data_IF_894394012376
#
_entry.id   IF_894394012376
#
_cell.length_a   1.000
_cell.length_b   1.000
_cell.length_c   1.000
_cell.angle_alpha   90.00
_cell.angle_beta   90.00
_cell.angle_gamma   90.00
#
_symmetry.space_group_name_H-M   'P 1'
#
loop_
_entity.id
_entity.type
_entity.pdbx_description
1 polymer ?
#
# COMPACT_ATOMS: atom_id res chain seq x y z
N UNK A 1 44.48 31.32 2.28
CA UNK A 1 43.53 31.51 1.78
C UNK A 1 43.26 30.93 0.12
N UNK A 2 42.48 29.50 0.12
CA UNK A 2 42.43 29.33 -0.95
C UNK A 2 41.30 28.44 -1.10
N UNK A 3 40.29 29.46 -2.30
CA UNK A 3 38.93 28.74 -2.12
C UNK A 3 38.53 27.38 -2.50
N UNK A 4 37.61 26.65 -2.05
CA UNK A 4 36.78 25.78 -2.36
C UNK A 4 36.04 25.90 -3.89
N UNK A 5 36.02 24.73 -5.00
CA UNK A 5 35.28 24.90 -6.18
C UNK A 5 34.87 23.24 -6.19
N UNK A 6 33.96 23.03 -5.18
CA UNK A 6 33.30 21.63 -5.71
C UNK A 6 32.15 21.81 -7.11
N UNK A 7 33.00 20.85 -7.85
CA UNK A 7 32.53 20.88 -9.21
C UNK A 7 30.72 19.95 -9.02
N UNK A 8 29.91 20.80 -8.60
CA UNK A 8 28.38 20.52 -8.72
C UNK A 8 28.15 19.67 -10.36
N UNK A 9 28.41 18.37 -10.81
CA UNK A 9 28.21 18.08 -12.07
C UNK A 9 26.82 18.16 -12.53
N UNK A 10 26.30 19.30 -13.34
CA UNK A 10 24.83 19.83 -13.90
C UNK A 10 24.20 18.34 -13.96
N UNK A 11 24.58 17.82 -14.24
CA UNK A 11 23.71 16.25 -14.38
C UNK A 11 22.91 15.81 -13.48
N UNK A 12 23.81 16.04 -12.42
CA UNK A 12 23.62 15.15 -10.99
C UNK A 12 22.15 15.70 -10.37
N UNK A 13 21.75 16.78 -10.48
CA UNK A 13 20.45 17.90 -10.27
C UNK A 13 19.26 17.57 -11.03
N UNK A 14 19.48 17.32 -11.98
CA UNK A 14 18.15 16.87 -12.87
C UNK A 14 17.93 15.64 -13.42
N UNK A 15 18.76 14.53 -12.90
CA UNK A 15 18.63 13.05 -12.59
C UNK A 15 17.38 12.68 -11.45
N UNK A 16 17.81 13.55 -10.27
CA UNK A 16 17.27 13.65 -9.01
C UNK A 16 16.02 14.40 -8.60
N UNK A 17 15.71 15.50 -9.31
CA UNK A 17 14.42 16.16 -9.54
C UNK A 17 13.75 15.17 -10.45
N UNK A 18 13.70 14.62 -11.12
CA UNK A 18 13.01 13.26 -12.18
C UNK A 18 12.29 12.14 -11.89
N UNK A 19 13.45 11.62 -10.85
CA UNK A 19 13.29 11.00 -9.79
C UNK A 19 12.04 10.87 -8.50
N UNK A 20 12.00 12.29 -7.96
CA UNK A 20 11.33 12.80 -7.02
C UNK A 20 9.98 12.97 -7.52
N UNK A 21 10.07 13.60 -9.08
CA UNK A 21 8.51 13.97 -9.12
C UNK A 21 8.04 12.76 -10.11
N UNK A 22 8.05 11.57 -10.10
CA UNK A 22 7.46 10.56 -10.66
C UNK A 22 7.32 9.76 -8.74
N UNK A 23 5.38 9.75 -8.77
CA UNK A 23 5.52 8.83 -7.72
C UNK A 23 5.67 7.41 -8.05
N UNK A 24 6.22 6.82 -6.35
CA UNK A 24 6.94 5.77 -6.49
C UNK A 24 6.18 4.43 -6.76
N UNK A 25 5.06 4.71 -7.76
CA UNK A 25 4.13 4.09 -7.81
C UNK A 25 3.48 4.24 -9.06
N UNK A 26 4.42 4.96 -9.88
CA UNK A 26 3.81 5.05 -11.36
C UNK A 26 4.49 4.36 -12.17
N UNK A 27 2.95 3.03 -12.49
CA UNK A 27 3.02 2.50 -13.96
C UNK A 27 4.36 3.11 -15.06
N UNK A 28 4.75 2.77 -15.41
CA UNK A 28 5.49 3.31 -17.07
C UNK A 28 4.32 3.71 -18.10
N UNK A 29 4.24 4.65 -18.33
CA UNK A 29 2.77 4.92 -19.83
C UNK A 29 4.05 4.38 -20.68
N UNK A 30 4.83 3.70 -21.20
CA UNK A 30 5.19 3.06 -22.26
C UNK A 30 4.49 1.47 -22.31
N UNK A 31 3.78 0.74 -21.10
CA UNK A 31 3.66 -0.54 -20.81
C UNK A 31 1.94 0.04 -21.24
N UNK A 32 1.36 0.64 -21.04
CA UNK A 32 -0.09 0.75 -21.22
C UNK A 32 -0.31 1.99 -20.79
N UNK A 33 -1.23 2.09 -22.07
CA UNK A 33 -1.76 4.00 -22.61
C UNK A 33 -2.69 4.18 -21.69
N UNK A 34 -3.59 3.02 -20.79
CA UNK A 34 -4.31 3.25 -19.76
C UNK A 34 -3.68 4.08 -18.71
N UNK A 35 -2.68 3.57 -18.47
CA UNK A 35 -2.14 4.27 -17.00
C UNK A 35 -2.42 5.63 -17.43
N UNK A 36 -2.85 6.61 -18.05
CA UNK A 36 -3.17 7.78 -18.23
C UNK A 36 -4.14 8.24 -17.49
N UNK A 37 -5.38 7.71 -17.60
CA UNK A 37 -6.75 7.81 -16.54
C UNK A 37 -6.91 7.79 -14.86
N UNK A 38 -5.32 7.82 -14.68
CA UNK A 38 -5.49 7.60 -12.72
C UNK A 38 -5.86 6.66 -12.63
N UNK A 39 -6.70 6.11 -12.74
CA UNK A 39 -6.75 5.11 -11.96
C UNK A 39 -6.45 3.70 -11.56
N UNK A 40 -5.03 3.68 -11.80
CA UNK A 40 -4.20 2.40 -11.71
C UNK A 40 -3.31 2.59 -10.75
N UNK A 41 -3.77 3.32 -9.16
CA UNK A 41 -2.62 4.01 -8.57
C UNK A 41 -2.50 3.05 -7.67
N UNK A 42 -2.29 1.59 -7.63
CA UNK A 42 -1.77 1.06 -6.03
C UNK A 42 -1.51 1.73 -5.24
N UNK A 43 -2.37 2.05 -3.84
CA UNK A 43 -2.64 2.62 -3.08
C UNK A 43 -2.41 1.39 -1.88
N UNK A 44 -1.40 1.02 -1.44
CA UNK A 44 -0.89 -0.33 -0.49
C UNK A 44 -1.59 0.44 0.93
N UNK A 45 -1.54 1.79 1.30
CA UNK A 45 -1.69 2.15 2.99
C UNK A 45 -3.16 2.67 2.33
N UNK A 46 -4.05 3.09 1.75
CA UNK A 46 -5.28 2.97 1.39
C UNK A 46 -5.80 1.02 1.46
N UNK A 47 -5.47 0.65 0.90
CA UNK A 47 -5.80 -1.24 0.89
C UNK A 47 -5.97 -1.82 2.58
N UNK A 48 -4.68 -1.45 2.80
CA UNK A 48 -4.44 -1.87 4.65
C UNK A 48 -5.51 -0.97 5.48
N UNK A 49 -5.94 0.03 5.31
CA UNK A 49 -7.21 0.75 6.21
C UNK A 49 -8.72 0.34 5.71
N UNK A 50 -8.99 0.30 4.59
CA UNK A 50 -9.60 -0.90 4.00
C UNK A 50 -9.95 -1.95 4.65
N UNK A 51 -8.86 -2.85 4.83
CA UNK A 51 -8.82 -3.87 5.37
C UNK A 51 -9.19 -4.06 6.96
N UNK A 52 -8.70 -3.12 7.44
CA UNK A 52 -8.99 -3.24 8.95
C UNK A 52 -10.26 -2.57 9.00
N UNK A 53 -11.41 -1.28 8.53
CA UNK A 53 -12.47 -1.16 8.45
C UNK A 53 -13.48 -2.42 8.39
N UNK A 54 -13.11 -3.14 7.31
CA UNK A 54 -13.93 -4.22 6.53
C UNK A 54 -13.76 -5.04 8.19
N UNK A 55 -12.49 -5.63 8.12
CA UNK A 55 -12.80 -6.60 9.65
C UNK A 55 -13.18 -5.95 10.78
N UNK A 56 -13.09 -4.69 11.38
CA UNK A 56 -14.27 -4.05 12.07
C UNK A 56 -15.79 -4.09 11.96
N UNK A 57 -15.81 -3.93 10.56
CA UNK A 57 -17.72 -4.22 10.42
C UNK A 57 -17.84 -5.26 10.78
N UNK A 58 -17.07 -6.33 10.20
CA UNK A 58 -17.61 -7.66 10.32
C UNK A 58 -18.13 -8.17 11.65
N UNK A 59 -17.02 -7.54 12.60
CA UNK A 59 -16.90 -7.61 14.40
C UNK A 59 -17.87 -6.99 14.76
N UNK A 60 -18.58 -5.50 14.30
CA UNK A 60 -19.73 -5.18 14.60
C UNK A 60 -20.60 -6.00 14.66
N UNK A 61 -20.70 -6.26 13.22
CA UNK A 61 -22.11 -7.43 13.18
C UNK A 61 -22.32 -8.51 14.09
N UNK A 62 -21.24 -8.98 14.95
CA UNK A 62 -21.47 -9.69 16.08
C UNK A 62 -22.34 -9.16 17.15
N UNK A 63 -23.10 -7.92 17.16
CA UNK A 63 -23.95 -7.07 17.75
C UNK A 63 -25.33 -7.24 17.39
N UNK A 64 -26.05 -8.38 17.77
CA UNK A 64 -26.85 -8.47 17.47
C UNK A 64 -27.75 -9.85 18.03
N UNK A 65 -29.05 -9.69 17.39
CA UNK A 65 -30.19 -11.08 17.91
C UNK A 65 -29.45 -12.65 17.17
N UNK A 66 -28.36 -12.81 17.05
CA UNK A 66 -28.36 -14.08 16.74
C UNK A 66 -28.32 -15.58 17.84
N UNK A 67 -29.23 -16.28 17.16
CA UNK A 67 -29.94 -17.22 17.81
C UNK A 67 -29.15 -18.24 16.91
N UNK A 68 -28.02 -18.88 16.30
CA UNK A 68 -27.62 -19.29 16.03
C UNK A 68 -25.78 -18.85 16.14
N UNK A 69 -25.01 -19.68 16.46
CA UNK A 69 -23.81 -19.76 16.45
C UNK A 69 -23.14 -19.80 15.25
N UNK A 70 -23.82 -20.45 13.98
CA UNK A 70 -23.14 -20.14 12.29
C UNK A 70 -22.76 -19.11 11.81
N UNK A 71 -23.43 -18.05 12.19
CA UNK A 71 -23.28 -17.07 11.88
C UNK A 71 -22.25 -16.10 12.23
N UNK A 72 -21.89 -16.52 13.82
CA UNK A 72 -21.00 -15.78 14.68
C UNK A 72 -19.67 -16.17 13.78
N UNK A 73 -19.83 -17.48 13.78
CA UNK A 73 -18.67 -18.22 12.94
C UNK A 73 -18.31 -18.32 11.61
N UNK A 74 -18.68 -17.75 10.91
CA UNK A 74 -18.61 -17.25 9.74
C UNK A 74 -17.84 -15.42 9.60
N UNK A 75 -18.87 -14.77 10.39
CA UNK A 75 -18.19 -13.30 11.14
C UNK A 75 -17.35 -13.30 11.28
N UNK A 76 -16.42 -14.14 12.25
CA UNK A 76 -15.35 -14.29 13.30
C UNK A 76 -14.31 -14.80 12.08
N UNK A 77 -14.59 -15.89 11.51
CA UNK A 77 -13.15 -16.71 10.93
C UNK A 77 -13.22 -15.79 9.68
N UNK A 78 -14.41 -15.12 8.49
CA UNK A 78 -13.82 -14.23 7.85
C UNK A 78 -13.05 -13.12 8.15
N UNK A 79 -13.49 -11.83 9.58
CA UNK A 79 -12.94 -11.14 10.04
C UNK A 79 -11.76 -11.53 10.04
N UNK A 80 -11.14 -12.77 10.66
CA UNK A 80 -9.47 -13.05 10.94
C UNK A 80 -8.90 -13.38 10.21
N UNK A 81 -9.21 -14.08 9.04
CA UNK A 81 -8.29 -14.10 7.60
C UNK A 81 -8.66 -12.92 6.98
N UNK A 82 -9.15 -11.78 7.36
CA UNK A 82 -8.57 -10.74 6.74
C UNK A 82 -7.79 -10.23 7.62
N UNK A 83 -7.71 -10.21 8.83
CA UNK A 83 -6.58 -9.74 10.09
C UNK A 83 -5.28 -10.10 9.50
N UNK A 84 -5.25 -11.76 9.37
CA UNK A 84 -4.07 -12.82 9.05
C UNK A 84 -3.46 -12.08 7.65
N UNK A 85 -3.86 -11.61 6.40
CA UNK A 85 -3.59 -11.32 5.38
C UNK A 85 -3.49 -9.91 5.48
N UNK A 86 -4.01 -9.06 6.16
CA UNK A 86 -3.08 -8.14 6.27
C UNK A 86 -1.64 -8.18 7.39
N UNK A 87 -1.55 -8.83 8.33
CA UNK A 87 -0.34 -8.81 9.34
C UNK A 87 0.64 -9.46 8.27
N UNK A 88 0.01 -10.46 7.40
CA UNK A 88 1.33 -11.03 6.18
C UNK A 88 1.80 -9.97 4.99
N UNK A 89 0.97 -9.10 4.74
CA UNK A 89 0.99 -8.19 3.80
C UNK A 89 2.31 -6.93 4.40
N UNK A 90 2.20 -7.02 6.22
CA UNK A 90 2.72 -5.81 7.14
C UNK A 90 4.23 -6.53 6.92
N UNK A 91 4.23 -8.02 6.80
CA UNK A 91 5.96 -8.24 7.55
C UNK A 91 6.43 -8.93 6.29
N UNK A 92 5.43 -9.44 4.73
CA UNK A 92 6.23 -9.15 3.65
C UNK A 92 6.99 -7.91 2.84
N UNK A 93 5.84 -6.96 3.44
CA UNK A 93 6.60 -5.63 2.68
C UNK A 93 7.80 -5.21 3.88
N UNK A 94 8.03 -5.40 4.88
CA UNK A 94 9.28 -5.56 5.40
C UNK A 94 10.23 -6.12 4.77
N UNK A 95 10.54 -6.94 4.53
CA UNK A 95 11.37 -8.58 3.54
C UNK A 95 11.52 -8.02 2.50
N UNK A 96 10.96 -7.28 1.84
CA UNK A 96 10.86 -7.08 0.10
C UNK A 96 12.36 -6.60 -0.49
N UNK A 97 13.53 -5.89 0.32
CA UNK A 97 14.55 -5.06 0.35
C UNK A 97 16.32 -6.01 0.78
N UNK A 98 15.35 -7.72 0.26
CA UNK A 98 16.10 -8.90 0.26
C UNK A 98 16.41 -9.21 -0.96
N UNK A 99 15.37 -8.75 -1.90
CA UNK A 99 15.62 -8.65 -3.45
C UNK A 99 15.91 -7.63 -4.51
#
# INVERSE_FOLDING_TARGET
>A
MSRSGTLVRPGAIVASSELEKRPANAVDPHDEPSAEWGWHGTFPKATRIAGWLTAIALLLMLIGNHRGHIEDIYLIGVAAAIVLALIWDRIRSRTAWRR
#
